data_IF_908814836662
#
_entry.id   IF_908814836662
#
_cell.length_a   1.000
_cell.length_b   1.000
_cell.length_c   1.000
_cell.angle_alpha   90.00
_cell.angle_beta   90.00
_cell.angle_gamma   90.00
#
_symmetry.space_group_name_H-M   'P 1'
#
loop_
_entity.id
_entity.type
_entity.pdbx_description
1 polymer ?
#
# COMPACT_ATOMS: atom_id res chain seq x y z
N UNK A 1 0.48 39.41 -9.78
CA UNK A 1 1.21 39.14 -10.27
C UNK A 1 1.57 37.62 -10.94
N UNK A 2 0.89 37.73 -12.33
CA UNK A 2 0.48 36.39 -13.01
C UNK A 2 2.35 35.71 -13.48
N UNK A 3 2.88 34.87 -13.24
CA UNK A 3 4.28 34.33 -13.98
C UNK A 3 3.58 34.18 -15.54
N UNK A 4 4.67 34.46 -16.08
CA UNK A 4 4.68 34.35 -17.78
C UNK A 4 4.97 32.88 -18.00
N UNK A 5 3.77 32.77 -19.26
CA UNK A 5 3.97 31.34 -19.66
C UNK A 5 5.09 30.54 -20.61
N UNK A 6 6.33 31.34 -20.35
CA UNK A 6 7.41 31.03 -21.25
C UNK A 6 7.75 29.51 -20.59
N UNK A 7 7.92 29.48 -19.22
CA UNK A 7 8.77 28.29 -18.52
C UNK A 7 8.37 26.63 -18.97
N UNK A 8 7.23 26.72 -19.61
CA UNK A 8 6.68 25.28 -19.89
C UNK A 8 7.60 24.36 -20.89
N UNK A 9 8.33 25.39 -22.35
CA UNK A 9 8.64 24.90 -23.20
C UNK A 9 9.45 24.22 -23.18
N UNK A 10 10.50 24.29 -22.02
CA UNK A 10 11.79 23.60 -22.01
C UNK A 10 11.94 21.73 -21.27
N UNK A 11 10.38 21.87 -21.11
CA UNK A 11 10.47 20.37 -20.66
C UNK A 11 10.41 19.18 -21.65
N UNK A 12 9.73 20.19 -22.36
CA UNK A 12 8.61 18.82 -23.53
C UNK A 12 9.69 18.45 -24.69
N UNK A 13 10.50 18.95 -25.08
CA UNK A 13 11.72 18.44 -25.89
C UNK A 13 12.77 17.08 -25.55
N UNK A 14 13.04 16.90 -24.28
CA UNK A 14 13.28 15.55 -23.96
C UNK A 14 12.67 14.80 -24.00
N UNK A 15 11.68 14.71 -23.94
CA UNK A 15 10.11 13.77 -24.75
C UNK A 15 10.48 12.46 -26.18
N UNK A 16 10.86 13.27 -27.19
CA UNK A 16 11.10 13.38 -28.15
C UNK A 16 11.95 12.98 -28.77
N UNK A 17 13.32 13.27 -28.59
CA UNK A 17 14.68 12.97 -28.76
C UNK A 17 16.15 12.88 -27.84
N UNK A 18 16.09 11.35 -27.36
CA UNK A 18 16.91 11.13 -26.02
C UNK A 18 18.29 11.53 -26.25
N UNK A 19 19.01 11.84 -27.52
CA UNK A 19 20.45 11.84 -27.67
C UNK A 19 20.72 13.35 -27.99
N UNK A 20 20.22 14.38 -27.45
CA UNK A 20 20.37 15.66 -27.19
C UNK A 20 21.09 15.88 -25.92
N UNK A 21 22.10 15.37 -25.27
CA UNK A 21 22.56 15.43 -23.80
C UNK A 21 22.22 17.32 -23.37
N UNK A 22 22.51 17.33 -22.27
CA UNK A 22 21.75 18.51 -21.23
C UNK A 22 23.23 19.82 -21.68
N UNK A 23 22.62 20.70 -22.94
CA UNK A 23 23.42 21.84 -23.08
C UNK A 23 22.55 22.42 -23.03
N UNK A 24 22.05 23.87 -22.05
CA UNK A 24 21.35 25.20 -21.70
C UNK A 24 21.77 25.93 -22.89
N UNK A 25 20.68 26.30 -24.00
CA UNK A 25 21.13 27.13 -24.96
C UNK A 25 20.13 28.78 -24.66
N UNK A 26 20.94 29.44 -24.63
CA UNK A 26 20.05 30.66 -24.47
C UNK A 26 18.44 30.78 -25.17
N UNK A 27 17.57 31.78 -24.65
CA UNK A 27 16.28 31.86 -24.58
C UNK A 27 16.37 32.64 -26.23
N UNK A 28 15.03 32.27 -27.48
CA UNK A 28 15.57 32.79 -28.64
C UNK A 28 15.99 32.16 -30.31
N UNK A 29 16.64 30.70 -29.32
CA UNK A 29 17.65 29.80 -30.52
C UNK A 29 16.54 29.10 -31.40
N UNK A 30 15.44 28.80 -30.54
CA UNK A 30 14.85 27.30 -31.32
C UNK A 30 14.07 28.19 -32.33
N UNK A 31 13.02 28.59 -32.24
CA UNK A 31 12.69 29.45 -33.39
C UNK A 31 13.11 29.48 -34.60
N UNK A 32 14.35 29.62 -34.56
CA UNK A 32 15.46 30.15 -35.79
C UNK A 32 16.23 28.47 -36.44
N UNK A 33 16.06 27.70 -35.57
CA UNK A 33 16.66 26.29 -35.70
C UNK A 33 15.22 25.59 -36.47
N UNK A 34 14.09 25.64 -35.78
CA UNK A 34 12.63 25.18 -36.45
C UNK A 34 12.76 25.23 -37.87
N UNK A 35 12.82 26.99 -37.72
CA UNK A 35 12.68 27.39 -39.39
C UNK A 35 13.39 26.67 -40.33
N UNK A 36 14.86 25.86 -40.06
CA UNK A 36 16.03 25.66 -40.82
C UNK A 36 16.12 24.02 -40.96
N UNK A 37 15.18 23.20 -40.11
CA UNK A 37 14.61 22.22 -40.06
C UNK A 37 14.22 21.42 -41.58
N UNK A 38 14.97 20.38 -42.22
CA UNK A 38 14.15 20.05 -43.14
C UNK A 38 12.56 19.68 -43.46
N UNK A 39 12.16 20.13 -44.81
CA UNK A 39 10.43 19.59 -44.81
C UNK A 39 9.85 18.21 -44.57
N UNK A 40 11.10 17.18 -44.96
CA UNK A 40 10.54 15.72 -44.10
C UNK A 40 10.49 15.94 -42.96
N UNK A 41 11.13 16.38 -41.85
CA UNK A 41 10.99 16.19 -40.28
C UNK A 41 9.96 16.31 -40.46
N UNK A 42 9.47 18.00 -40.61
CA UNK A 42 8.25 18.52 -40.50
C UNK A 42 7.07 17.68 -40.66
N UNK A 43 7.25 17.19 -42.02
CA UNK A 43 6.10 16.04 -42.29
C UNK A 43 6.04 15.13 -41.82
N UNK A 44 6.75 13.88 -40.97
CA UNK A 44 6.62 13.34 -40.43
C UNK A 44 6.03 13.12 -39.02
N UNK A 45 6.30 14.54 -38.20
CA UNK A 45 5.18 15.01 -37.47
C UNK A 45 3.94 15.02 -37.12
N UNK A 46 3.27 15.68 -38.74
CA UNK A 46 1.96 15.77 -39.02
C UNK A 46 1.91 14.24 -39.38
N UNK A 47 2.04 13.71 -39.63
CA UNK A 47 1.49 12.24 -40.15
C UNK A 47 1.50 11.65 -38.62
N UNK A 48 2.39 11.36 -37.80
CA UNK A 48 2.25 10.90 -36.82
C UNK A 48 1.54 11.46 -35.92
N UNK A 49 0.24 12.89 -35.71
CA UNK A 49 -0.51 13.18 -35.14
C UNK A 49 -1.80 13.01 -36.27
N UNK A 50 -1.54 12.73 -37.30
CA UNK A 50 -2.60 12.65 -38.17
C UNK A 50 -2.76 10.87 -38.10
N UNK A 51 -2.22 10.17 -37.36
CA UNK A 51 -2.33 8.54 -37.23
C UNK A 51 -3.24 8.36 -35.84
N UNK A 52 -3.13 8.84 -35.11
CA UNK A 52 -3.39 9.55 -33.73
C UNK A 52 -4.70 9.60 -33.77
N UNK A 53 -5.28 10.52 -34.87
CA UNK A 53 -6.91 11.25 -34.99
C UNK A 53 -7.37 10.22 -35.26
N UNK A 54 -7.20 9.52 -36.34
CA UNK A 54 -8.08 8.47 -36.76
C UNK A 54 -8.57 6.95 -36.26
N UNK A 55 -7.67 6.78 -34.92
CA UNK A 55 -8.11 6.08 -33.61
C UNK A 55 -9.20 6.58 -33.02
N UNK A 56 -9.67 7.63 -32.99
CA UNK A 56 -10.93 7.62 -32.12
C UNK A 56 -12.44 8.11 -33.10
N UNK A 57 -13.41 6.85 -32.50
CA UNK A 57 -14.44 7.19 -33.41
C UNK A 57 -15.23 7.74 -32.89
N UNK A 58 -15.15 9.65 -33.02
CA UNK A 58 -16.23 10.48 -32.64
C UNK A 58 -15.80 11.86 -33.14
N UNK A 59 -15.44 12.31 -34.55
CA UNK A 59 -15.89 13.33 -34.55
C UNK A 59 -15.74 13.38 -36.22
N UNK A 60 -15.68 12.45 -37.05
CA UNK A 60 -15.92 12.48 -38.81
C UNK A 60 -17.48 12.74 -39.31
N UNK A 61 -18.44 13.17 -39.18
CA UNK A 61 -19.24 13.65 -39.85
C UNK A 61 -19.87 15.39 -39.37
N UNK A 62 -20.25 16.34 -40.53
CA UNK A 62 -20.96 17.53 -40.24
C UNK A 62 -19.19 18.40 -39.78
N UNK A 63 -18.26 18.87 -40.85
CA UNK A 63 -17.75 19.57 -41.29
C UNK A 63 -17.52 20.21 -42.51
N UNK A 64 -18.30 21.27 -42.73
CA UNK A 64 -18.41 21.58 -44.48
C UNK A 64 -17.94 22.62 -44.37
N UNK A 65 -17.56 22.94 -45.64
CA UNK A 65 -15.78 23.99 -45.94
C UNK A 65 -16.32 24.82 -45.65
N UNK A 66 -15.00 25.18 -44.75
CA UNK A 66 -14.35 27.00 -44.57
C UNK A 66 -13.99 26.78 -43.33
N UNK A 67 -13.33 26.69 -42.85
CA UNK A 67 -12.08 26.58 -41.85
C UNK A 67 -10.94 27.29 -41.89
N UNK A 68 -10.28 28.05 -41.74
CA UNK A 68 -9.28 28.72 -42.02
C UNK A 68 -8.45 28.01 -40.83
N UNK A 69 -7.14 27.65 -41.29
CA UNK A 69 -6.02 27.21 -40.76
C UNK A 69 -5.70 27.34 -39.31
N UNK A 70 -5.90 28.76 -39.14
CA UNK A 70 -5.96 29.15 -37.92
C UNK A 70 -6.65 28.36 -36.55
N UNK A 71 -8.07 28.30 -36.95
CA UNK A 71 -8.83 27.77 -36.22
C UNK A 71 -9.00 26.49 -35.59
N UNK A 72 -8.26 25.78 -36.96
CA UNK A 72 -7.60 23.91 -36.54
C UNK A 72 -6.72 24.17 -35.40
N UNK A 73 -5.65 24.99 -34.99
CA UNK A 73 -4.34 24.74 -34.55
C UNK A 73 -4.43 25.75 -32.85
N UNK A 74 -5.74 26.50 -32.93
CA UNK A 74 -6.17 26.93 -31.71
C UNK A 74 -6.51 25.63 -30.93
N UNK A 75 -8.05 25.39 -31.59
CA UNK A 75 -8.51 23.98 -31.40
C UNK A 75 -6.97 22.91 -30.66
N UNK A 76 -6.60 22.67 -31.45
CA UNK A 76 -5.64 21.80 -31.22
C UNK A 76 -4.45 21.98 -29.49
N UNK A 77 -4.37 23.21 -29.50
CA UNK A 77 -3.71 24.05 -28.98
C UNK A 77 -4.57 24.03 -27.04
N UNK A 78 -5.47 24.19 -27.48
CA UNK A 78 -6.74 24.01 -26.72
C UNK A 78 -6.63 22.72 -25.80
N UNK A 79 -7.01 21.44 -26.88
CA UNK A 79 -7.01 20.21 -26.31
C UNK A 79 -5.53 19.74 -25.66
N UNK A 80 -4.36 19.74 -26.10
CA UNK A 80 -3.45 19.66 -25.37
C UNK A 80 -2.71 20.13 -24.35
N UNK A 81 -4.03 21.16 -23.72
CA UNK A 81 -3.66 21.69 -22.49
C UNK A 81 -4.76 21.45 -21.49
N UNK A 82 -5.19 19.98 -21.60
CA UNK A 82 -5.69 19.25 -20.00
C UNK A 82 -4.65 18.61 -19.61
N UNK A 83 -4.27 18.65 -18.07
CA UNK A 83 -3.48 18.39 -17.44
C UNK A 83 -4.08 16.97 -17.57
N UNK A 84 -3.23 16.30 -18.12
CA UNK A 84 -3.37 14.78 -17.76
C UNK A 84 -2.45 13.88 -16.08
N UNK A 85 -3.67 14.83 -15.14
CA UNK A 85 -2.86 14.01 -14.00
C UNK A 85 -2.61 12.41 -13.85
N UNK A 86 -1.14 12.48 -13.53
CA UNK A 86 -0.72 11.13 -13.20
C UNK A 86 -1.71 11.12 -11.85
N UNK A 87 -2.24 10.10 -11.70
CA UNK A 87 -2.54 9.59 -10.77
C UNK A 87 -1.18 9.48 -9.80
N UNK A 88 -1.22 9.68 -8.07
CA UNK A 88 -0.46 9.45 -7.47
C UNK A 88 -0.60 7.73 -7.33
N UNK A 89 0.76 7.43 -7.15
CA UNK A 89 1.23 6.06 -6.80
C UNK A 89 1.14 5.44 -4.83
N UNK A 90 1.28 6.71 -4.57
CA UNK A 90 0.82 6.59 -2.73
C UNK A 90 0.50 8.04 -2.34
N UNK A 91 -0.62 7.69 -1.88
CA UNK A 91 -1.63 8.25 -1.27
C UNK A 91 -1.09 8.40 0.61
N UNK A 92 -0.97 9.80 0.59
CA UNK A 92 -0.70 10.03 2.16
C UNK A 92 -1.97 10.70 3.05
N UNK A 93 -1.64 10.83 4.35
CA UNK A 93 -2.25 11.78 5.34
C UNK A 93 -1.63 11.72 6.43
N UNK A 94 -1.52 13.53 6.91
CA UNK A 94 -0.91 14.06 8.22
C UNK A 94 -1.46 14.76 8.92
N UNK A 95 -1.46 14.33 10.13
CA UNK A 95 -1.69 15.40 10.56
C UNK A 95 -0.92 16.52 11.91
N UNK A 96 0.10 16.73 11.30
CA UNK A 96 1.45 17.10 12.14
C UNK A 96 2.08 16.47 13.19
N UNK A 97 1.18 15.68 13.69
CA UNK A 97 1.63 14.85 14.98
C UNK A 97 2.25 13.05 14.17
N UNK A 98 1.05 12.47 13.47
CA UNK A 98 1.84 11.30 12.52
C UNK A 98 1.20 11.03 10.78
N UNK A 99 2.14 10.42 10.52
CA UNK A 99 2.16 10.41 8.66
C UNK A 99 1.74 9.12 8.48
N UNK A 100 0.79 8.77 7.56
CA UNK A 100 0.66 7.29 7.24
C UNK A 100 0.44 7.00 5.93
N UNK A 101 0.87 6.46 4.62
CA UNK A 101 0.60 6.31 3.30
C UNK A 101 0.48 5.02 2.85
N UNK A 102 -0.64 4.72 1.98
CA UNK A 102 -0.83 3.41 1.23
C UNK A 102 -0.30 3.40 -0.37
N UNK A 103 0.13 2.51 -0.74
CA UNK A 103 1.04 2.45 -2.64
C UNK A 103 -0.25 1.64 -2.99
N UNK A 104 -0.29 2.21 -3.98
CA UNK A 104 -0.92 1.53 -5.21
C UNK A 104 -0.95 0.11 -6.26
N UNK A 105 0.92 0.03 -6.07
CA UNK A 105 1.67 -0.89 -6.31
C UNK A 105 1.84 -1.91 -5.52
N UNK A 106 1.04 -1.53 -4.16
CA UNK A 106 2.13 -2.56 -3.06
C UNK A 106 0.19 -2.94 -2.56
N UNK A 107 -0.61 -3.37 -3.60
CA UNK A 107 -1.91 -3.68 -3.20
C UNK A 107 -2.39 -2.50 -1.88
N UNK A 108 -2.28 -1.60 -2.07
CA UNK A 108 -2.18 -0.46 -1.49
C UNK A 108 -2.59 -0.73 0.15
N UNK A 109 -1.62 -1.93 0.50
CA UNK A 109 -1.23 -1.67 2.39
C UNK A 109 -0.18 -0.44 2.49
N UNK A 110 -0.40 0.06 3.16
CA UNK A 110 0.69 0.66 4.14
C UNK A 110 1.95 0.47 4.23
N UNK A 111 2.51 1.53 3.25
CA UNK A 111 4.29 1.05 2.82
C UNK A 111 4.29 2.35 4.00
N UNK A 112 4.27 3.02 4.21
CA UNK A 112 4.70 4.57 5.16
C UNK A 112 3.79 4.54 6.57
N UNK A 113 4.66 4.70 7.61
CA UNK A 113 4.33 5.08 8.78
C UNK A 113 5.19 6.19 9.37
N UNK A 114 5.28 7.11 9.49
CA UNK A 114 6.66 8.11 10.51
C UNK A 114 5.98 9.26 11.60
N UNK A 115 5.98 9.72 12.55
CA UNK A 115 6.29 10.97 13.54
C UNK A 115 7.25 12.45 12.95
N UNK A 116 6.86 13.09 13.56
CA UNK A 116 7.50 14.43 14.10
C UNK A 116 8.87 13.88 14.47
N UNK A 117 8.65 13.68 15.64
CA UNK A 117 10.05 12.74 16.01
C UNK A 117 11.00 11.70 15.70
N UNK A 118 10.65 11.00 14.60
CA UNK A 118 11.37 10.00 13.90
C UNK A 118 10.53 10.20 12.26
N UNK A 119 11.00 10.81 11.70
CA UNK A 119 10.68 11.13 10.31
C UNK A 119 10.68 9.98 9.27
N UNK A 120 11.97 9.35 9.92
CA UNK A 120 12.43 8.07 8.78
C UNK A 120 10.68 6.95 8.91
N UNK A 121 10.85 6.35 7.82
CA UNK A 121 9.81 5.83 7.43
C UNK A 121 9.90 4.20 8.43
N UNK A 122 8.95 3.74 9.04
CA UNK A 122 9.11 2.84 10.53
C UNK A 122 8.92 1.34 9.82
N UNK A 123 7.87 1.44 8.15
CA UNK A 123 7.62 0.18 7.39
C UNK A 123 8.50 -0.71 6.77
N UNK A 124 9.04 -1.86 6.67
CA UNK A 124 9.64 -2.54 5.89
C UNK A 124 8.70 -2.76 4.51
N UNK A 125 9.50 -2.79 3.45
CA UNK A 125 8.92 -2.74 2.27
C UNK A 125 9.30 -3.49 1.15
N UNK A 126 10.67 -4.77 1.87
CA UNK A 126 11.62 -5.16 1.07
C UNK A 126 10.85 -6.23 -0.31
N UNK A 127 9.50 -6.77 0.18
CA UNK A 127 9.09 -7.45 -0.56
C UNK A 127 7.30 -7.42 -0.42
N UNK A 128 6.51 -8.35 -1.76
CA UNK A 128 5.43 -8.11 -1.01
C UNK A 128 4.55 -8.56 0.24
N UNK A 129 5.28 -9.58 0.92
CA UNK A 129 5.33 -10.27 2.24
C UNK A 129 5.57 -9.41 3.35
N UNK A 130 6.17 -8.20 3.24
CA UNK A 130 6.73 -7.60 4.11
C UNK A 130 6.20 -6.22 3.73
N UNK A 131 5.33 -5.76 4.73
CA UNK A 131 4.25 -4.59 4.93
C UNK A 131 3.56 -4.56 6.07
N UNK A 132 2.49 -3.67 6.37
CA UNK A 132 1.26 -3.20 7.11
C UNK A 132 0.32 -3.39 6.57
N UNK A 133 -0.48 -5.04 6.37
CA UNK A 133 -1.00 -5.73 5.65
C UNK A 133 -2.12 -6.81 6.34
N UNK A 134 -2.86 -7.11 5.40
CA UNK A 134 -3.95 -8.29 5.53
C UNK A 134 -3.50 -9.19 4.98
N UNK A 135 -3.70 -9.98 6.03
CA UNK A 135 -3.12 -11.10 5.65
C UNK A 135 -4.16 -12.58 5.87
N UNK A 136 -4.82 -13.14 4.75
CA UNK A 136 -5.80 -14.65 5.51
C UNK A 136 -5.35 -16.14 5.11
N UNK A 137 -5.99 -16.78 5.66
CA UNK A 137 -5.89 -18.16 5.43
C UNK A 137 -7.36 -19.09 5.60
N UNK A 138 -7.60 -19.93 4.60
CA UNK A 138 -8.74 -20.96 4.48
C UNK A 138 -8.43 -22.46 3.76
N UNK A 139 -9.25 -23.22 3.87
CA UNK A 139 -9.42 -24.27 3.43
C UNK A 139 -8.23 -24.90 4.19
N UNK A 140 -8.14 -26.42 3.24
CA UNK A 140 -7.06 -27.58 3.24
C UNK A 140 -6.02 -27.00 2.63
N UNK A 141 -4.72 -27.56 3.37
CA UNK A 141 -3.60 -26.91 2.78
C UNK A 141 -3.09 -28.06 1.36
N UNK A 142 -2.45 -27.69 -0.03
CA UNK A 142 -2.33 -28.24 -0.54
C UNK A 142 -0.87 -28.62 -1.80
N UNK A 143 -0.60 -29.91 -1.57
CA UNK A 143 0.91 -29.40 -2.36
C UNK A 143 0.07 -29.15 -4.28
N UNK A 144 0.94 -27.87 -4.43
CA UNK A 144 0.58 -27.58 -5.70
C UNK A 144 1.91 -27.16 -6.44
N UNK A 145 2.86 -27.66 -6.27
CA UNK A 145 4.04 -27.62 -6.64
C UNK A 145 4.43 -27.64 -8.37
N UNK A 146 3.07 -29.03 -8.78
CA UNK A 146 2.79 -28.63 -10.19
C UNK A 146 2.29 -27.89 -10.66
N UNK A 147 1.55 -26.71 -10.25
CA UNK A 147 1.58 -25.38 -10.69
C UNK A 147 2.40 -24.14 -10.38
N UNK A 148 3.28 -24.74 -10.05
CA UNK A 148 4.16 -23.06 -9.76
C UNK A 148 4.36 -22.59 -8.11
N UNK A 149 3.60 -23.79 -7.65
CA UNK A 149 3.72 -23.18 -6.03
C UNK A 149 5.06 -23.68 -5.18
N UNK A 150 5.73 -21.97 -4.53
CA UNK A 150 7.03 -22.13 -4.00
C UNK A 150 7.55 -23.46 -2.74
N UNK A 151 8.41 -24.07 -3.20
CA UNK A 151 9.17 -25.14 -2.60
C UNK A 151 9.10 -25.09 -1.37
N UNK A 152 8.83 -23.06 -0.32
CA UNK A 152 9.19 -23.13 0.85
C UNK A 152 7.75 -22.87 1.24
N UNK A 153 6.70 -23.08 0.53
CA UNK A 153 5.40 -23.00 0.96
C UNK A 153 4.50 -23.81 0.28
N UNK A 154 5.00 -25.50 0.80
CA UNK A 154 4.17 -26.38 0.40
C UNK A 154 4.21 -27.71 0.94
N UNK A 155 3.16 -28.02 1.70
CA UNK A 155 1.75 -27.84 1.28
C UNK A 155 1.19 -26.64 2.09
N UNK A 156 0.35 -26.02 0.95
CA UNK A 156 -0.04 -24.69 1.81
C UNK A 156 -1.55 -24.19 1.72
N UNK A 157 -2.68 -23.92 2.87
CA UNK A 157 -3.64 -23.70 2.38
C UNK A 157 -4.28 -22.12 1.19
N UNK A 158 -5.23 -22.11 1.30
CA UNK A 158 -5.44 -20.55 0.24
C UNK A 158 -5.08 -19.55 1.29
N UNK A 159 -4.11 -18.74 1.18
CA UNK A 159 -3.78 -17.72 1.47
C UNK A 159 -3.68 -16.35 0.78
N UNK A 160 -4.96 -15.55 0.72
CA UNK A 160 -4.45 -14.05 0.51
C UNK A 160 -3.95 -12.55 1.00
N UNK A 161 -2.89 -12.25 0.42
CA UNK A 161 -2.12 -11.22 0.95
C UNK A 161 -2.20 -10.21 0.13
N UNK A 162 -2.23 -8.96 1.37
CA UNK A 162 -2.71 -7.98 0.85
C UNK A 162 -2.02 -7.63 -0.83
N UNK A 163 -0.38 -7.49 0.36
CA UNK A 163 0.72 -6.56 -0.80
C UNK A 163 1.37 -7.68 -2.29
N UNK A 164 0.63 -9.06 -1.92
CA UNK A 164 1.18 -9.58 -3.62
C UNK A 164 1.45 -11.37 -2.83
N UNK A 165 1.72 -11.96 -4.17
CA UNK A 165 2.35 -13.05 -3.82
C UNK A 165 3.90 -13.31 -3.76
N UNK A 166 4.69 -14.15 -3.45
CA UNK A 166 6.41 -14.68 -4.28
C UNK A 166 6.64 -14.44 -5.49
N UNK A 167 7.27 -13.18 -4.75
CA UNK A 167 7.86 -12.20 -6.44
C UNK A 167 7.04 -11.72 -7.05
N UNK A 168 6.02 -11.25 -6.58
CA UNK A 168 5.01 -10.22 -7.41
C UNK A 168 4.29 -9.40 -6.52
N UNK A 169 3.80 -8.50 -6.95
CA UNK A 169 2.74 -7.47 -6.03
C UNK A 169 1.49 -7.48 -7.01
N UNK A 170 0.85 -6.99 -5.74
CA UNK A 170 -1.04 -7.10 -6.07
C UNK A 170 -1.37 -5.65 -6.28
N UNK A 171 -1.97 -4.89 -6.82
CA UNK A 171 -2.59 -3.59 -7.82
C UNK A 171 -3.87 -3.36 -6.83
N UNK A 172 -4.31 -2.06 -6.52
CA UNK A 172 -5.56 -1.40 -5.96
C UNK A 172 -6.30 -1.26 -7.25
N UNK A 173 -7.36 -1.90 -7.25
CA UNK A 173 -8.55 -1.17 -8.51
C UNK A 173 -9.04 -0.11 -8.00
N UNK A 174 -9.29 0.25 -6.34
CA UNK A 174 -9.97 1.73 -5.80
C UNK A 174 -8.52 1.79 -5.01
N UNK A 175 -8.51 3.15 -5.01
CA UNK A 175 -7.41 3.96 -4.31
C UNK A 175 -7.42 5.57 -4.48
N UNK A 176 -8.35 6.31 -3.13
CA UNK A 176 -8.92 7.34 -3.05
C UNK A 176 -8.46 7.93 -1.80
N UNK A 177 -8.12 8.98 -1.91
CA UNK A 177 -8.10 10.19 -0.47
C UNK A 177 -9.24 11.24 -0.78
N UNK A 178 -9.99 10.97 0.28
CA UNK A 178 -11.20 11.76 1.30
C UNK A 178 -10.44 12.51 2.18
N UNK A 179 -10.14 14.12 1.99
CA UNK A 179 -9.52 14.76 3.76
C UNK A 179 -8.55 14.23 4.23
N UNK A 180 -8.73 13.34 5.30
CA UNK A 180 -7.83 12.47 6.40
C UNK A 180 -7.96 10.85 5.92
N UNK A 181 -9.22 10.27 5.08
CA UNK A 181 -9.11 9.13 5.05
C UNK A 181 -8.92 8.43 3.41
N UNK A 182 -7.79 7.70 3.74
CA UNK A 182 -7.41 6.69 2.76
C UNK A 182 -8.23 5.34 2.57
N UNK A 183 -9.03 5.71 1.74
CA UNK A 183 -9.59 3.97 1.32
C UNK A 183 -8.94 3.22 -0.24
N UNK A 184 -9.11 2.29 -0.42
CA UNK A 184 -8.43 1.29 -1.12
C UNK A 184 -9.20 0.03 -1.40
N UNK A 185 -9.85 -0.94 -2.53
CA UNK A 185 -9.87 -2.06 -2.78
C UNK A 185 -9.32 -2.97 -3.47
N UNK A 186 -8.60 -4.06 -3.11
CA UNK A 186 -7.38 -4.44 -3.73
C UNK A 186 -8.15 -6.09 -4.17
N UNK A 187 -7.52 -6.50 -5.03
CA UNK A 187 -7.23 -7.89 -5.01
C UNK A 187 -6.52 -8.38 -5.35
N UNK A 188 -6.12 -9.28 -3.66
CA UNK A 188 -5.13 -9.86 -3.12
C UNK A 188 -4.63 -10.87 -4.22
N UNK A 189 -2.88 -11.51 -3.61
CA UNK A 189 -2.81 -12.65 -4.68
C UNK A 189 -2.47 -13.65 -3.29
N UNK A 190 -2.11 -15.00 -3.82
CA UNK A 190 -1.90 -16.18 -2.96
C UNK A 190 -0.71 -16.00 -2.71
N UNK A 191 0.21 -15.74 -1.46
CA UNK A 191 1.75 -15.81 -0.90
C UNK A 191 2.41 -16.75 -2.10
N UNK A 192 2.10 -18.31 -1.76
CA UNK A 192 2.40 -19.27 -2.12
C UNK A 192 3.01 -19.88 -3.79
N UNK A 193 2.33 -18.07 -4.50
CA UNK A 193 2.01 -18.59 -6.11
C UNK A 193 2.92 -17.62 -6.49
N UNK A 194 3.83 -17.70 -8.01
CA UNK A 194 3.95 -16.58 -8.63
C UNK A 194 2.47 -15.95 -9.32
N UNK A 195 2.54 -14.34 -8.88
CA UNK A 195 0.94 -13.61 -9.73
C UNK A 195 0.02 -14.62 -9.62
N UNK A 196 -0.96 -15.24 -8.70
CA UNK A 196 -1.91 -16.03 -9.05
C UNK A 196 -2.64 -14.71 -7.86
N UNK A 197 -4.14 -14.42 -8.33
CA UNK A 197 -4.80 -13.73 -7.78
C UNK A 197 -5.82 -14.92 -7.35
N UNK A 198 -5.89 -14.23 -6.04
CA UNK A 198 -6.92 -14.97 -5.00
C UNK A 198 -8.63 -14.18 -5.39
N UNK A 199 -8.99 -15.24 -5.30
CA UNK A 199 -10.49 -15.03 -5.12
C UNK A 199 -11.15 -14.44 -4.12
N UNK A 200 -10.94 -12.80 -4.15
CA UNK A 200 -11.12 -12.50 -2.75
C UNK A 200 -11.18 -10.75 -3.46
N UNK A 201 -11.83 -9.99 -2.58
CA UNK A 201 -11.38 -8.80 -2.06
C UNK A 201 -11.18 -7.61 -0.99
N UNK A 202 -10.31 -6.94 -0.98
CA UNK A 202 -9.49 -6.33 0.64
C UNK A 202 -10.23 -4.79 0.59
N UNK A 203 -10.60 -4.81 1.66
CA UNK A 203 -10.78 -3.43 1.64
C UNK A 203 -10.37 -2.75 2.72
N UNK A 204 -9.87 -1.19 2.90
CA UNK A 204 -9.17 -0.58 3.78
C UNK A 204 -9.77 0.77 4.32
N UNK A 205 -9.77 1.14 4.99
CA UNK A 205 -9.72 2.63 5.50
C UNK A 205 -8.94 2.75 6.30
N UNK A 206 -8.16 4.18 6.31
CA UNK A 206 -6.94 4.63 7.18
C UNK A 206 -7.64 5.87 7.65
N UNK A 207 -7.75 6.25 8.49
CA UNK A 207 -7.80 6.92 9.00
C UNK A 207 -7.26 7.63 10.63
N UNK A 208 -6.95 8.96 10.81
CA UNK A 208 -6.54 9.18 12.16
C UNK A 208 -7.67 9.22 13.21
N UNK A 209 -7.33 8.22 14.79
CA UNK A 209 -8.10 8.43 15.72
C UNK A 209 -8.74 9.55 16.19
N UNK A 210 -10.21 9.97 16.09
CA UNK A 210 -10.56 11.29 16.46
C UNK A 210 -10.45 12.23 17.87
N UNK A 211 -9.97 11.36 18.74
CA UNK A 211 -9.41 11.33 20.19
C UNK A 211 -7.90 11.27 20.32
N UNK A 212 -7.45 10.96 19.75
CA UNK A 212 -5.44 10.59 19.84
C UNK A 212 -5.15 11.35 19.03
N UNK A 213 -4.21 12.39 18.72
CA UNK A 213 -3.91 12.72 17.46
C UNK A 213 -2.69 11.70 17.04
N UNK A 214 -1.73 10.72 18.18
CA UNK A 214 -0.80 9.81 17.91
C UNK A 214 -1.35 8.85 17.08
N UNK A 215 -2.52 8.73 16.88
CA UNK A 215 -3.14 7.31 16.86
C UNK A 215 -3.81 7.09 15.49
N UNK A 216 -3.38 6.22 14.92
CA UNK A 216 -4.24 5.62 13.21
C UNK A 216 -5.39 4.90 13.49
N UNK A 217 -6.11 4.15 13.00
CA UNK A 217 -7.46 3.04 13.27
C UNK A 217 -7.91 2.90 11.97
N UNK A 218 -6.93 1.76 11.41
CA UNK A 218 -7.45 0.84 10.31
C UNK A 218 -8.85 0.23 10.51
N UNK A 219 -10.06 0.12 9.57
CA UNK A 219 -10.98 -0.69 9.03
C UNK A 219 -10.36 -1.83 7.50
N UNK A 220 -10.85 -3.43 8.45
CA UNK A 220 -10.54 -4.09 7.26
C UNK A 220 -11.67 -4.53 6.85
N UNK A 221 -11.47 -4.92 5.87
CA UNK A 221 -12.90 -6.03 5.61
C UNK A 221 -12.44 -6.44 4.13
N UNK A 222 -12.47 -7.85 4.50
CA UNK A 222 -12.14 -9.17 3.38
C UNK A 222 -13.41 -10.06 2.88
N UNK A 223 -13.65 -10.17 1.90
CA UNK A 223 -14.99 -11.07 1.07
C UNK A 223 -13.62 -12.17 0.07
N UNK A 224 -14.07 -13.57 0.62
CA UNK A 224 -14.23 -14.64 -0.01
C UNK A 224 -14.83 -14.58 -1.13
N UNK A 225 -14.30 -14.64 -2.62
CA UNK A 225 -14.95 -15.04 -3.63
C UNK A 225 -14.68 -16.81 -4.14
N UNK A 226 -14.27 -17.26 -3.70
CA UNK A 226 -13.97 -18.64 -3.17
C UNK A 226 -15.25 -19.24 -3.91
N UNK A 227 -15.38 -20.10 -4.49
CA UNK A 227 -16.35 -21.00 -5.41
C UNK A 227 -16.78 -21.92 -4.26
N UNK A 228 -18.04 -22.89 -4.00
CA UNK A 228 -18.26 -23.73 -2.98
C UNK A 228 -17.51 -24.82 -3.16
N UNK A 229 -17.50 -25.21 -4.17
CA UNK A 229 -16.96 -26.45 -4.67
C UNK A 229 -15.27 -26.49 -5.07
N UNK A 230 -14.76 -25.62 -5.09
CA UNK A 230 -13.09 -25.24 -5.48
C UNK A 230 -12.10 -26.23 -4.46
N UNK A 231 -10.52 -26.52 -4.87
CA UNK A 231 -10.06 -27.09 -4.51
C UNK A 231 -9.50 -27.17 -2.91
N UNK A 232 -9.89 -26.26 -2.23
CA UNK A 232 -9.19 -26.21 -0.72
C UNK A 232 -10.38 -26.57 -0.19
N UNK A 233 -12.06 -26.56 -1.10
CA UNK A 233 -12.94 -27.22 0.08
C UNK A 233 -13.66 -26.88 1.19
N UNK A 234 -14.45 -26.88 2.54
CA UNK A 234 -15.34 -26.53 2.73
C UNK A 234 -13.88 -25.69 3.50
N UNK A 235 -14.98 -24.71 4.91
CA UNK A 235 -14.26 -23.76 5.67
C UNK A 235 -13.67 -24.34 6.65
N UNK A 236 -12.64 -24.15 7.11
CA UNK A 236 -11.76 -24.93 7.98
C UNK A 236 -11.06 -23.89 8.98
N UNK A 237 -11.33 -24.20 10.13
CA UNK A 237 -10.63 -23.02 11.47
C UNK A 237 -9.32 -22.76 10.87
N UNK A 238 -8.82 -21.67 10.73
CA UNK A 238 -7.41 -21.08 10.38
C UNK A 238 -7.14 -19.88 11.36
N UNK A 239 -5.81 -20.11 11.82
CA UNK A 239 -4.94 -18.35 12.27
C UNK A 239 -4.91 -17.49 11.30
N UNK A 240 -5.79 -16.49 11.32
CA UNK A 240 -5.87 -14.82 10.51
C UNK A 240 -4.52 -14.17 11.10
N UNK A 241 -4.07 -13.59 10.69
CA UNK A 241 -3.25 -12.22 11.10
C UNK A 241 -3.86 -10.81 10.43
N UNK A 242 -3.64 -10.33 11.54
CA UNK A 242 -5.40 -9.18 11.40
C UNK A 242 -4.58 -8.28 12.60
N UNK A 243 -3.68 -7.06 11.89
CA UNK A 243 -3.32 -6.99 10.77
C UNK A 243 -1.46 -8.20 11.01
N UNK A 244 -1.29 -8.23 9.98
CA UNK A 244 0.26 -8.94 9.59
C UNK A 244 1.12 -7.03 9.76
N UNK A 245 2.18 -6.84 10.29
CA UNK A 245 3.10 -5.83 10.84
C UNK A 245 4.27 -6.20 10.57
N UNK A 246 5.21 -5.53 9.31
CA UNK A 246 6.28 -5.40 9.25
C UNK A 246 7.09 -4.04 9.26
N UNK A 247 8.37 -4.37 10.15
CA UNK A 247 9.01 -2.52 10.66
C UNK A 247 10.48 -3.01 10.06
N UNK A 248 11.24 -1.81 9.68
CA UNK A 248 12.19 -1.81 9.99
C UNK A 248 13.51 -2.29 10.61
N UNK A 249 14.27 -2.51 10.93
CA UNK A 249 14.93 -4.11 12.11
C UNK A 249 15.47 -2.91 13.23
N UNK A 250 15.84 -2.24 13.11
CA UNK A 250 15.97 -0.87 14.28
C UNK A 250 15.19 -0.81 15.08
N UNK A 251 14.21 -1.35 15.27
CA UNK A 251 13.28 -1.31 16.22
C UNK A 251 13.66 -2.72 17.27
N UNK A 252 14.17 -3.00 18.48
CA UNK A 252 15.38 -3.85 18.68
C UNK A 252 14.43 -3.81 20.41
N UNK A 253 13.17 -3.53 20.88
CA UNK A 253 12.63 -3.48 21.85
C UNK A 253 11.47 -3.97 21.93
N UNK A 254 10.47 -4.95 22.22
CA UNK A 254 9.32 -5.61 21.76
C UNK A 254 8.62 -6.16 23.16
N UNK A 255 7.32 -5.03 23.43
CA UNK A 255 6.71 -5.20 24.76
C UNK A 255 5.16 -5.57 24.53
N UNK A 256 4.85 -6.37 25.53
CA UNK A 256 3.59 -6.41 25.72
C UNK A 256 2.74 -5.48 26.45
N UNK A 257 1.85 -4.25 26.71
CA UNK A 257 0.63 -3.35 26.84
C UNK A 257 0.21 -4.17 28.14
N UNK A 258 0.34 -3.90 29.39
CA UNK A 258 0.02 -4.40 30.98
C UNK A 258 -1.37 -3.82 31.37
N UNK A 259 -1.40 -2.53 31.09
CA UNK A 259 -2.18 -1.59 31.51
C UNK A 259 -1.86 -0.51 32.44
N UNK A 260 -2.04 0.97 32.76
CA UNK A 260 -2.06 1.44 33.80
C UNK A 260 -0.45 2.02 33.25
N UNK A 261 0.32 2.15 32.14
CA UNK A 261 1.09 2.43 31.93
C UNK A 261 2.44 1.28 31.95
N UNK A 262 2.05 0.31 32.34
CA UNK A 262 2.90 -0.84 32.69
C UNK A 262 2.94 -1.85 31.67
N UNK A 263 4.40 -2.43 31.27
CA UNK A 263 5.02 -3.15 30.34
C UNK A 263 5.98 -4.25 30.90
N UNK A 264 5.91 -5.19 29.79
CA UNK A 264 6.36 -6.47 29.94
C UNK A 264 6.98 -6.56 28.79
N UNK A 265 8.94 -6.87 28.97
CA UNK A 265 9.60 -7.16 28.03
C UNK A 265 9.23 -8.20 27.22
N UNK A 266 9.17 -8.36 25.67
CA UNK A 266 8.93 -9.89 25.27
C UNK A 266 10.28 -10.19 24.80
N UNK A 267 11.10 -11.48 24.62
CA UNK A 267 12.38 -11.83 24.84
C UNK A 267 12.02 -12.35 22.95
N UNK A 268 12.92 -12.62 22.03
CA UNK A 268 12.84 -13.37 20.69
C UNK A 268 14.05 -13.54 20.33
N UNK A 269 14.31 -14.13 19.42
CA UNK A 269 14.82 -15.14 18.33
C UNK A 269 14.54 -14.25 17.04
N UNK A 270 15.39 -14.71 15.85
CA UNK A 270 15.05 -13.89 14.81
C UNK A 270 14.19 -15.79 14.17
N UNK A 271 13.31 -15.17 13.16
CA UNK A 271 12.46 -16.43 13.16
C UNK A 271 12.21 -15.84 11.04
N UNK A 272 11.14 -16.50 10.69
CA UNK A 272 10.47 -17.58 11.35
C UNK A 272 10.74 -19.41 11.67
N UNK A 273 10.76 -19.90 12.75
CA UNK A 273 9.26 -19.79 13.28
C UNK A 273 9.08 -18.28 14.51
N UNK A 274 7.71 -17.55 14.59
CA UNK A 274 7.96 -16.53 15.44
C UNK A 274 7.52 -16.89 16.89
N UNK A 275 8.11 -16.37 17.54
CA UNK A 275 7.31 -16.01 19.12
C UNK A 275 6.49 -15.59 18.87
N UNK A 276 5.93 -16.57 20.47
CA UNK A 276 4.56 -16.21 20.78
C UNK A 276 4.53 -15.38 21.82
N UNK A 277 3.26 -14.15 22.06
CA UNK A 277 2.85 -13.80 23.68
C UNK A 277 1.31 -13.49 23.32
N UNK A 278 1.22 -13.63 24.21
CA UNK A 278 -0.48 -12.91 24.67
C UNK A 278 -0.39 -11.82 25.41
N UNK A 279 -0.60 -10.41 24.53
CA UNK A 279 -0.28 -9.19 25.58
C UNK A 279 -2.10 -9.28 26.49
N UNK A 280 -2.02 -8.78 27.38
CA UNK A 280 -3.29 -9.09 28.09
C UNK A 280 -4.10 -8.06 28.05
N UNK A 281 -3.81 -6.52 27.09
CA UNK A 281 -4.47 -5.20 27.28
C UNK A 281 -4.99 -5.80 25.64
N UNK A 282 -4.35 -6.69 24.48
CA UNK A 282 -4.70 -6.81 23.04
C UNK A 282 -3.12 -5.43 22.57
N UNK A 283 -2.40 -5.39 23.01
CA UNK A 283 -1.36 -4.24 22.25
C UNK A 283 0.08 -4.51 22.69
N UNK A 284 0.74 -4.76 21.89
CA UNK A 284 2.11 -5.29 21.50
C UNK A 284 2.88 -3.63 21.26
N UNK A 285 4.24 -3.53 21.67
CA UNK A 285 4.54 -2.48 20.65
C UNK A 285 6.25 -2.84 20.67
N UNK A 286 7.09 -2.13 19.47
CA UNK A 286 8.27 -1.94 19.37
C UNK A 286 8.60 -0.79 19.47
N UNK A 287 10.02 -0.84 20.23
CA UNK A 287 10.66 0.62 19.91
C UNK A 287 12.44 0.35 19.60
N UNK A 288 12.76 1.57 18.65
CA UNK A 288 14.02 2.07 18.45
C UNK A 288 15.09 1.94 19.78
N UNK A 289 16.42 2.02 19.66
CA UNK A 289 17.22 2.38 20.73
C UNK A 289 17.39 3.84 21.29
N UNK A 290 16.00 4.94 20.40
CA UNK A 290 16.42 6.09 21.29
C UNK A 290 14.76 6.17 22.56
N UNK A 291 13.74 5.15 21.85
CA UNK A 291 12.69 5.07 22.69
C UNK A 291 11.31 5.24 21.69
N UNK A 292 11.31 5.80 20.42
CA UNK A 292 10.90 5.91 19.55
C UNK A 292 10.00 4.40 19.19
N UNK A 293 8.72 4.65 18.81
CA UNK A 293 7.97 3.39 18.45
C UNK A 293 6.70 3.69 17.82
N UNK A 294 6.40 2.43 18.10
CA UNK A 294 4.72 1.99 17.38
C UNK A 294 4.27 1.14 18.11
N UNK A 295 3.21 1.02 18.78
CA UNK A 295 2.08 -0.09 19.16
C UNK A 295 1.03 -0.35 18.17
N UNK A 296 0.88 -1.59 18.11
CA UNK A 296 -0.78 -2.42 17.38
C UNK A 296 -1.65 -2.40 18.99
N UNK A 297 -2.71 -1.96 18.66
CA UNK A 297 -3.88 -2.31 19.47
C UNK A 297 -5.01 -3.12 18.61
N UNK A 298 -5.15 -4.48 19.09
CA UNK A 298 -5.92 -5.13 18.06
C UNK A 298 -6.84 -5.79 18.88
N UNK A 299 -8.17 -5.21 19.16
CA UNK A 299 -9.35 -5.89 20.20
C UNK A 299 -10.01 -6.76 19.59
N UNK A 300 -9.61 -7.25 18.83
CA UNK A 300 -10.51 -8.40 17.50
C UNK A 300 -10.03 -9.64 17.74
N UNK A 301 -8.63 -9.47 18.30
CA UNK A 301 -7.64 -10.98 18.05
C UNK A 301 -7.76 -11.39 19.37
N UNK A 302 -8.05 -13.30 19.02
CA UNK A 302 -8.51 -14.41 19.76
C UNK A 302 -7.12 -14.72 20.10
N UNK A 303 -6.56 -14.89 19.47
CA UNK A 303 -4.67 -15.93 19.91
C UNK A 303 -4.11 -15.05 20.56
N UNK A 304 -2.57 -16.00 20.73
CA UNK A 304 -1.59 -15.68 20.83
C UNK A 304 -0.96 -14.81 19.72
N UNK A 305 -0.57 -13.61 20.02
CA UNK A 305 -0.02 -12.82 18.81
C UNK A 305 1.53 -13.16 18.22
N UNK A 306 1.93 -13.14 17.14
CA UNK A 306 3.05 -13.87 16.40
C UNK A 306 4.19 -12.30 16.69
N UNK A 307 5.25 -12.87 16.84
CA UNK A 307 6.51 -11.72 16.74
C UNK A 307 7.84 -12.11 16.93
N UNK A 308 8.32 -11.28 16.52
CA UNK A 308 10.00 -11.22 16.09
C UNK A 308 10.47 -10.51 15.26
N UNK A 309 12.09 -11.14 15.19
CA UNK A 309 13.24 -10.62 14.28
C UNK A 309 13.49 -11.29 13.11
N UNK A 310 13.29 -10.83 11.49
CA UNK A 310 13.76 -11.17 10.90
C UNK A 310 15.18 -11.12 10.07
N UNK A 311 16.00 -12.14 9.44
CA UNK A 311 17.07 -11.77 9.58
C UNK A 311 18.31 -11.27 9.81
N UNK A 312 19.73 -11.02 9.98
CA UNK A 312 20.46 -10.61 10.97
C UNK A 312 20.78 -8.66 10.64
N UNK A 313 21.11 -8.39 11.54
CA UNK A 313 22.05 -7.30 11.45
C UNK A 313 20.84 -5.98 11.69
N UNK A 314 20.86 -4.31 12.44
CA UNK A 314 19.98 -3.65 12.50
C UNK A 314 19.91 -2.70 11.05
N UNK A 315 18.67 -2.31 10.79
CA UNK A 315 18.35 -1.54 9.58
C UNK A 315 17.72 -0.92 9.45
N UNK A 316 17.97 0.51 9.34
CA UNK A 316 16.27 1.45 9.50
C UNK A 316 16.15 2.04 8.02
N UNK A 317 16.60 1.18 6.84
CA UNK A 317 16.61 0.86 5.67
C UNK A 317 15.04 0.31 5.24
N UNK A 318 13.54 1.03 5.34
CA UNK A 318 12.86 0.29 4.72
C UNK A 318 12.52 -0.67 3.69
N UNK A 319 14.25 -0.72 2.69
CA UNK A 319 13.95 -1.88 1.62
C UNK A 319 14.67 -2.71 1.73
N UNK A 320 15.87 -2.92 3.11
CA UNK A 320 16.63 -3.79 3.51
C UNK A 320 15.54 -4.96 3.79
N UNK A 321 16.26 -6.39 3.50
CA UNK A 321 15.49 -7.67 3.87
C UNK A 321 15.35 -7.93 5.64
N UNK A 322 16.18 -7.79 6.24
CA UNK A 322 15.69 -8.01 7.91
C UNK A 322 15.11 -6.52 8.25
N UNK A 323 14.04 -7.34 9.19
CA UNK A 323 12.88 -6.34 9.15
C UNK A 323 12.73 -7.34 10.99
N UNK A 324 11.64 -6.34 11.47
CA UNK A 324 10.74 -6.81 12.51
C UNK A 324 9.33 -6.91 12.16
N UNK A 325 8.67 -8.34 12.55
CA UNK A 325 7.38 -8.69 12.83
C UNK A 325 6.65 -8.65 13.92
N UNK A 326 5.47 -7.90 13.51
CA UNK A 326 4.43 -8.25 14.76
C UNK A 326 2.82 -8.43 14.41
N UNK A 327 2.11 -9.93 14.42
CA UNK A 327 0.78 -10.08 13.86
C UNK A 327 -0.17 -10.21 15.03
N UNK A 328 -1.03 -9.83 15.28
CA UNK A 328 -1.99 -10.30 16.34
C UNK A 328 -2.81 -11.46 15.50
N UNK A 329 -3.22 -11.88 16.15
CA UNK A 329 -4.01 -13.34 15.76
C UNK A 329 -5.19 -13.43 15.90
N UNK A 330 -5.78 -13.71 14.93
CA UNK A 330 -7.40 -14.27 15.41
C UNK A 330 -7.80 -16.15 14.76
N UNK A 331 -8.61 -16.55 15.09
CA UNK A 331 -8.88 -17.58 14.76
C UNK A 331 -10.71 -18.00 13.84
N UNK A 332 -9.92 -17.83 12.66
CA UNK A 332 -11.59 -17.74 11.95
C UNK A 332 -11.40 -19.17 10.74
N UNK A 333 -13.10 -19.22 10.77
CA UNK A 333 -13.29 -20.19 10.32
C UNK A 333 -14.26 -19.33 8.78
N UNK A 334 -12.66 -19.38 7.54
CA UNK A 334 -13.38 -18.52 6.74
C UNK A 334 -13.77 -19.25 5.42
N UNK A 335 -14.76 -19.36 4.92
CA UNK A 335 -15.72 -20.35 4.21
C UNK A 335 -15.65 -19.25 2.95
N UNK A 336 -16.21 -20.37 1.54
CA UNK A 336 -16.62 -19.72 0.66
C UNK A 336 -17.63 -18.90 0.79
N UNK A 337 -17.41 -17.44 0.08
CA UNK A 337 -18.03 -16.51 0.33
C UNK A 337 -18.64 -15.03 1.57
N UNK A 338 -17.70 -15.98 2.38
CA UNK A 338 -17.75 -15.01 3.87
C UNK A 338 -16.85 -13.96 3.71
N UNK A 339 -17.63 -12.90 4.27
CA UNK A 339 -17.15 -11.41 5.03
C UNK A 339 -16.79 -11.68 6.08
N UNK A 340 -14.96 -10.54 6.41
CA UNK A 340 -14.64 -10.66 7.90
C UNK A 340 -14.17 -9.22 7.69
N UNK A 341 -14.37 -8.86 8.78
CA UNK A 341 -14.47 -7.10 8.93
C UNK A 341 -13.97 -6.71 10.23
N UNK A 342 -12.70 -6.10 10.69
CA UNK A 342 -12.66 -5.78 12.13
C UNK A 342 -12.14 -4.38 12.05
N UNK A 343 -11.57 -3.60 13.46
CA UNK A 343 -10.45 -2.58 13.07
C UNK A 343 -9.56 -3.14 14.13
N UNK A 344 -8.31 -2.21 13.68
CA UNK A 344 -7.03 -2.12 14.75
C UNK A 344 -6.58 -0.51 14.59
N UNK A 345 -5.34 -0.64 15.73
CA UNK A 345 -4.75 0.69 15.60
C UNK A 345 -3.34 0.81 15.96
N UNK A 346 -2.75 1.83 15.33
CA UNK A 346 -1.35 1.75 15.06
C UNK A 346 -1.10 3.41 16.35
N UNK A 347 -0.62 3.20 17.32
CA UNK A 347 0.09 4.41 18.26
C UNK A 347 0.90 4.63 18.47
N UNK A 348 1.75 5.70 17.96
CA UNK A 348 3.08 6.16 17.80
C UNK A 348 3.74 6.97 18.79
N UNK A 349 4.75 7.22 18.95
CA UNK A 349 5.28 7.95 19.74
C UNK A 349 6.63 7.54 20.91
N UNK A 350 6.93 7.66 22.41
CA UNK A 350 7.67 7.42 23.08
C UNK A 350 6.54 6.31 23.64
N UNK A 351 7.40 5.77 24.93
CA UNK A 351 6.85 4.67 25.48
C UNK A 351 5.82 5.05 26.28
N UNK A 352 5.51 6.53 26.86
CA UNK A 352 4.74 7.24 27.96
C UNK A 352 3.01 7.91 27.36
N UNK A 353 3.78 8.52 26.16
CA UNK A 353 2.48 8.99 24.97
C UNK A 353 1.62 8.07 24.49
N UNK A 354 2.63 6.57 24.16
CA UNK A 354 1.69 5.46 23.60
C UNK A 354 0.95 4.87 24.80
N UNK A 355 1.71 4.73 26.14
CA UNK A 355 0.79 3.89 27.03
C UNK A 355 -0.24 4.85 27.54
N UNK A 356 -0.43 6.49 27.29
CA UNK A 356 -1.21 6.92 28.10
C UNK A 356 -2.64 7.12 26.47
N UNK A 357 -2.52 6.70 25.62
CA UNK A 357 -3.03 6.49 24.27
C UNK A 357 -3.92 4.98 23.91
N UNK A 358 -2.88 3.75 24.64
CA UNK A 358 -3.25 2.95 24.81
C UNK A 358 -4.69 2.55 25.93
N UNK A 359 -4.54 2.91 27.03
CA UNK A 359 -5.20 3.38 28.29
C UNK A 359 -6.49 3.78 27.89
N UNK A 360 -6.55 4.96 26.57
CA UNK A 360 -7.48 5.64 26.36
C UNK A 360 -8.34 4.22 25.49
N UNK A 361 -7.84 4.14 24.42
CA UNK A 361 -8.29 2.89 23.45
C UNK A 361 -8.65 1.73 24.02
N UNK A 362 -7.92 1.38 25.12
CA UNK A 362 -8.59 0.11 25.91
C UNK A 362 -10.36 0.13 26.97
N UNK A 363 -10.19 1.97 27.50
CA UNK A 363 -11.21 1.84 27.91
C UNK A 363 -12.47 2.06 26.67
N UNK A 364 -12.21 2.46 25.60
CA UNK A 364 -13.42 2.53 24.59
C UNK A 364 -13.48 1.63 23.82
N UNK A 365 -12.76 0.45 23.13
CA UNK A 365 -12.76 0.11 22.01
C UNK A 365 -12.39 -2.00 22.58
N UNK A 366 -11.78 -1.96 24.11
CA UNK A 366 -11.51 -3.58 24.57
C UNK A 366 -12.60 -4.72 24.06
N UNK A 367 -13.72 -4.09 23.78
CA UNK A 367 -15.30 -5.57 23.95
C UNK A 367 -15.45 -5.29 22.27
N UNK A 368 -14.55 -4.78 21.34
CA UNK A 368 -14.86 -4.56 19.93
C UNK A 368 -14.35 -6.09 19.43
N UNK A 369 -14.84 -6.87 18.46
CA UNK A 369 -14.78 -7.76 17.81
C UNK A 369 -15.01 -7.69 16.41
N UNK A 370 -13.66 -8.47 15.68
CA UNK A 370 -14.31 -8.70 14.17
C UNK A 370 -15.78 -9.40 14.49
N UNK A 371 -16.40 -8.49 12.85
CA UNK A 371 -17.61 -9.54 12.87
C UNK A 371 -17.42 -10.52 11.39
N UNK A 372 -17.81 -11.76 11.45
CA UNK A 372 -17.61 -12.64 10.31
C UNK A 372 -19.60 -13.20 9.32
N UNK A 373 -19.54 -12.93 8.30
CA UNK A 373 -20.52 -13.07 8.16
C UNK A 373 -20.65 -14.56 7.24
N UNK A 374 -21.56 -15.19 6.78
CA UNK A 374 -21.70 -16.40 6.02
C UNK A 374 -20.53 -17.55 6.49
N UNK A 375 -20.15 -18.02 7.30
CA UNK A 375 -18.67 -18.63 7.89
C UNK A 375 -19.01 -19.90 6.97
#
# INVERSE_FOLDING_TARGET
MIPSPVTSCVSWVAVVRPSLGEFALPEGSFLHHWMQEPMSSKKRILDDCYSILKRTPLLIRELPRLVNLRSVAILLVWLTALPVTVAEDVLVIDNGVVRVGIDRDKGAAITWLSTASYPKNMVNLADPGRLIQQSYYAGSSLDRRSDGQSDAWSPWPWNPIQGGGVGSWAHASKFERDADTLFSETTPQLWDMPNEEAKSVMRQWTTFEPSLPNTIVVRCEFVSLRDKNDRWGPAVMRHQEVPACYFTRNFVHVRSYLGNGKWREESHTPGPPWQQAEPPQKAMALFDASGQGVALFCPASTQRWNFGSHGEGLSDDPEAGPCMHVASIDLVKLGPESTYSYRYWMVLGDEQSIAESLDVLGKAYSQERAELTQP
#
